data_IF_391611481030
#
_entry.id   IF_391611481030
#
_cell.length_a   1.000
_cell.length_b   1.000
_cell.length_c   1.000
_cell.angle_alpha   90.00
_cell.angle_beta   90.00
_cell.angle_gamma   90.00
#
_symmetry.space_group_name_H-M   'P 1'
#
loop_
_entity.id
_entity.type
_entity.pdbx_description
1 polymer ?
#
# COMPACT_ATOMS: atom_id res chain seq x y z
N UNK A 1 -0.74 -37.40 18.22
CA UNK A 1 -1.48 -36.39 19.01
C UNK A 1 -0.59 -35.08 18.47
N UNK A 2 -0.58 -34.45 17.51
CA UNK A 2 0.02 -32.73 17.08
C UNK A 2 -0.13 -31.94 17.69
N UNK A 3 0.44 -31.63 19.05
CA UNK A 3 0.48 -30.26 19.87
C UNK A 3 0.72 -29.04 18.78
N UNK A 4 0.03 -28.67 18.21
CA UNK A 4 -0.65 -27.07 17.31
C UNK A 4 -0.09 -25.96 18.19
N UNK A 5 1.28 -26.08 18.59
CA UNK A 5 1.71 -24.71 18.75
C UNK A 5 1.52 -23.20 18.05
N UNK A 6 0.36 -22.67 18.55
CA UNK A 6 0.21 -21.47 17.81
C UNK A 6 1.49 -20.24 18.35
N UNK A 7 2.18 -19.96 17.00
CA UNK A 7 2.97 -18.41 17.66
C UNK A 7 2.06 -17.32 17.37
N UNK A 8 2.10 -16.84 18.86
CA UNK A 8 1.77 -15.07 18.74
C UNK A 8 2.98 -14.09 18.88
N UNK A 9 2.82 -13.95 17.31
CA UNK A 9 4.01 -12.77 17.12
C UNK A 9 3.37 -11.32 17.45
N UNK A 10 4.15 -10.56 18.82
CA UNK A 10 3.29 -9.73 19.51
C UNK A 10 4.17 -9.00 18.42
N UNK A 11 3.35 -8.52 17.12
CA UNK A 11 4.34 -7.16 16.49
C UNK A 11 4.06 -5.84 16.92
N UNK A 12 4.72 -5.83 17.97
CA UNK A 12 5.44 -4.75 18.78
C UNK A 12 5.41 -3.60 17.60
N UNK A 13 4.24 -2.61 16.96
CA UNK A 13 4.09 -1.18 16.44
C UNK A 13 4.90 -0.77 17.53
N UNK A 14 6.47 -0.86 18.10
CA UNK A 14 7.33 0.03 17.93
C UNK A 14 8.34 -0.11 16.74
N UNK A 15 8.40 1.11 16.20
CA UNK A 15 9.95 1.56 15.45
C UNK A 15 10.76 0.36 16.18
N UNK A 16 11.19 -0.96 15.45
CA UNK A 16 12.18 -1.33 15.86
C UNK A 16 13.64 -0.51 16.14
N UNK A 17 14.01 0.00 17.12
CA UNK A 17 14.96 0.45 17.16
C UNK A 17 16.48 -0.57 16.50
N UNK A 18 16.16 -1.56 16.08
CA UNK A 18 16.85 -2.75 15.42
C UNK A 18 16.84 -2.74 13.84
N UNK A 19 16.54 -1.70 13.23
CA UNK A 19 16.59 -1.35 11.91
C UNK A 19 18.26 -0.24 12.00
N UNK A 20 18.28 0.37 13.25
CA UNK A 20 20.00 0.58 13.21
C UNK A 20 20.41 -0.78 13.78
N UNK A 21 20.99 -1.36 13.36
CA UNK A 21 22.38 -2.63 13.06
C UNK A 21 23.37 -1.23 12.99
N UNK A 22 23.85 -1.37 14.35
CA UNK A 22 25.41 -0.12 14.07
C UNK A 22 26.36 -1.33 14.05
N UNK A 23 26.67 -1.40 12.43
CA UNK A 23 27.63 -1.70 11.52
C UNK A 23 28.88 -1.30 11.76
N UNK A 24 29.76 -2.24 12.44
CA UNK A 24 30.93 -1.69 13.66
C UNK A 24 31.88 -1.88 12.82
N UNK A 25 32.28 -2.59 11.44
CA UNK A 25 32.61 -2.78 10.08
C UNK A 25 32.85 -1.18 9.36
N UNK A 26 34.26 -0.77 9.18
CA UNK A 26 34.67 0.25 8.63
C UNK A 26 33.77 0.04 6.88
N UNK A 27 32.62 0.67 6.65
CA UNK A 27 32.31 0.17 5.44
C UNK A 27 33.93 0.82 3.90
N UNK A 28 34.53 0.26 3.36
CA UNK A 28 35.40 0.09 2.68
C UNK A 28 34.19 1.87 1.96
N UNK A 29 34.50 2.84 2.12
CA UNK A 29 33.91 3.88 1.88
C UNK A 29 34.13 3.77 -0.28
N UNK A 30 33.81 2.90 -1.28
CA UNK A 30 33.44 3.24 -2.22
C UNK A 30 31.89 3.22 -2.22
N UNK A 31 31.29 4.38 -2.16
CA UNK A 31 30.10 4.50 -3.04
C UNK A 31 29.94 3.90 -4.23
N UNK A 32 29.19 2.43 -4.55
CA UNK A 32 28.94 2.27 -6.01
C UNK A 32 27.84 3.30 -6.25
N UNK A 33 27.92 3.41 -7.80
CA UNK A 33 26.41 3.44 -8.44
C UNK A 33 25.93 2.39 -9.28
N UNK A 34 25.08 2.03 -9.28
CA UNK A 34 23.85 0.78 -10.14
C UNK A 34 23.48 1.91 -11.40
N UNK A 35 24.10 1.65 -12.68
CA UNK A 35 23.41 1.86 -13.42
C UNK A 35 22.40 1.07 -14.16
N UNK A 36 21.14 1.61 -14.54
CA UNK A 36 20.27 0.42 -15.17
C UNK A 36 19.87 1.51 -16.29
N UNK A 37 19.32 0.50 -17.38
CA UNK A 37 18.35 1.20 -18.14
C UNK A 37 16.69 1.49 -17.91
N UNK A 38 16.14 2.21 -18.61
CA UNK A 38 14.44 2.37 -17.71
C UNK A 38 13.55 0.81 -17.97
N UNK A 39 14.03 0.23 -18.76
CA UNK A 39 13.80 -1.05 -19.06
C UNK A 39 13.97 -2.18 -17.99
N UNK A 40 15.15 -2.31 -17.89
CA UNK A 40 15.82 -3.07 -16.97
C UNK A 40 14.78 -2.96 -15.69
N UNK A 41 14.93 -2.30 -14.72
CA UNK A 41 14.99 -1.53 -13.45
C UNK A 41 13.12 -1.55 -13.53
N UNK A 42 12.16 -1.39 -14.58
CA UNK A 42 11.24 -1.20 -14.29
C UNK A 42 10.46 -2.66 -14.57
N UNK A 43 11.26 -3.73 -15.56
CA UNK A 43 11.01 -5.56 -15.38
C UNK A 43 10.81 -5.91 -14.68
N UNK A 44 12.22 -5.43 -13.54
CA UNK A 44 12.62 -6.43 -12.18
C UNK A 44 11.55 -5.76 -11.13
N UNK A 45 11.16 -4.52 -11.07
CA UNK A 45 10.11 -3.80 -10.36
C UNK A 45 9.00 -4.62 -10.10
N UNK A 46 8.30 -4.62 -11.61
CA UNK A 46 6.70 -5.03 -12.53
C UNK A 46 7.21 -6.60 -11.63
N UNK A 47 8.35 -7.42 -12.25
CA UNK A 47 8.15 -8.88 -11.76
C UNK A 47 7.98 -8.75 -9.78
N UNK A 48 8.90 -8.33 -9.13
CA UNK A 48 8.22 -8.28 -7.68
C UNK A 48 7.23 -7.51 -7.24
N UNK A 49 7.05 -6.49 -8.16
CA UNK A 49 5.19 -6.83 -7.87
C UNK A 49 4.44 -7.75 -7.69
N UNK A 50 4.36 -8.63 -8.91
CA UNK A 50 3.90 -9.82 -9.47
C UNK A 50 4.18 -11.14 -8.22
N UNK A 51 5.24 -11.10 -7.76
CA UNK A 51 5.58 -11.86 -6.53
C UNK A 51 5.39 -11.56 -5.30
N UNK A 52 5.23 -10.44 -4.72
CA UNK A 52 4.77 -9.88 -3.43
C UNK A 52 2.86 -10.36 -3.44
N UNK A 53 2.36 -10.04 -5.16
CA UNK A 53 0.55 -10.28 -4.90
C UNK A 53 0.74 -11.40 -5.34
N UNK A 54 1.14 -12.38 -5.42
CA UNK A 54 1.05 -13.75 -6.07
C UNK A 54 -0.25 -14.64 -5.39
N UNK A 55 -0.58 -14.54 -4.04
CA UNK A 55 -1.19 -15.09 -3.27
C UNK A 55 -2.81 -14.46 -4.36
N UNK A 56 -2.76 -13.57 -5.23
CA UNK A 56 -4.01 -13.42 -6.15
C UNK A 56 -4.25 -13.77 -7.28
N UNK A 57 -2.70 -14.16 -7.80
CA UNK A 57 -2.67 -15.27 -9.07
C UNK A 57 -3.36 -16.22 -9.10
N UNK A 58 -4.78 -16.30 -9.89
CA UNK A 58 -5.23 -17.56 -9.95
C UNK A 58 -4.84 -18.65 -10.76
N UNK A 59 -3.97 -18.83 -12.03
CA UNK A 59 -3.56 -19.92 -12.62
C UNK A 59 -2.57 -19.99 -11.75
N UNK A 60 -1.08 -19.23 -10.66
CA UNK A 60 -0.76 -19.69 -10.30
C UNK A 60 -1.47 -21.20 -9.17
N UNK A 61 -2.50 -20.29 -7.98
CA UNK A 61 -3.57 -21.35 -7.12
C UNK A 61 -3.75 -22.72 -7.99
N UNK A 62 -4.41 -22.38 -9.11
CA UNK A 62 -5.21 -23.63 -9.66
C UNK A 62 -3.73 -25.00 -9.90
N UNK A 63 -2.82 -24.42 -10.92
CA UNK A 63 -1.37 -25.16 -10.76
C UNK A 63 -1.01 -25.55 -9.83
N UNK A 64 -1.32 -24.88 -8.99
CA UNK A 64 -0.51 -25.44 -7.02
C UNK A 64 -1.59 -26.54 -6.51
N UNK A 65 -2.70 -26.37 -6.32
CA UNK A 65 -3.73 -27.47 -6.05
C UNK A 65 -3.61 -28.20 -6.82
N UNK A 66 -4.00 -28.63 -8.41
CA UNK A 66 -3.70 -29.81 -9.16
C UNK A 66 -1.88 -30.42 -8.97
N UNK A 67 -1.30 -29.75 -8.03
CA UNK A 67 0.62 -30.54 -7.87
C UNK A 67 0.37 -31.15 -6.40
N UNK A 68 -0.88 -30.95 -5.52
CA UNK A 68 -1.18 -31.29 -4.65
C UNK A 68 -0.04 -30.80 -3.76
N UNK A 69 0.70 -30.09 -4.07
CA UNK A 69 1.44 -28.94 -3.12
C UNK A 69 1.12 -27.90 -2.09
N UNK A 70 0.55 -28.74 -0.90
CA UNK A 70 -0.50 -27.90 0.15
C UNK A 70 0.08 -27.53 0.71
N UNK A 71 0.76 -26.07 0.18
CA UNK A 71 1.78 -25.22 1.43
C UNK A 71 0.12 -24.26 1.12
N UNK A 72 -1.36 -24.65 1.69
CA UNK A 72 -1.79 -23.19 1.46
C UNK A 72 -1.83 -22.56 2.75
N UNK A 73 -1.06 -22.43 3.36
CA UNK A 73 -0.42 -21.63 4.61
C UNK A 73 -0.14 -19.90 4.12
N UNK A 74 0.73 -20.20 3.01
CA UNK A 74 1.13 -18.99 2.11
C UNK A 74 -0.29 -18.20 1.26
N UNK A 75 -1.45 -18.82 1.10
CA UNK A 75 -2.21 -18.08 0.48
C UNK A 75 -3.22 -17.64 1.76
N UNK A 76 -3.23 -17.94 2.65
CA UNK A 76 -3.98 -18.03 4.28
C UNK A 76 -3.59 -16.60 4.55
N UNK A 77 -2.08 -16.16 4.74
CA UNK A 77 -1.92 -14.76 4.99
C UNK A 77 -1.13 -13.80 4.63
N UNK A 78 -1.64 -13.12 3.45
CA UNK A 78 -1.35 -11.93 2.80
C UNK A 78 -0.52 -11.24 3.56
N UNK A 79 1.10 -11.22 3.08
CA UNK A 79 1.78 -10.69 4.03
C UNK A 79 2.11 -9.28 3.67
N UNK A 80 1.59 -8.93 1.79
CA UNK A 80 1.73 -7.77 1.22
C UNK A 80 0.79 -7.18 1.02
N UNK A 81 0.52 -5.68 0.95
CA UNK A 81 -0.46 -5.06 0.89
C UNK A 81 0.23 -3.63 -0.82
N UNK A 82 -0.41 -2.98 -1.16
CA UNK A 82 -0.13 -2.40 -2.48
C UNK A 82 0.34 -1.07 -1.68
N UNK A 83 0.62 -0.73 -0.40
CA UNK A 83 0.68 0.36 -0.33
C UNK A 83 2.41 0.06 0.66
N UNK A 84 2.82 -1.07 0.64
CA UNK A 84 3.77 -2.10 1.23
C UNK A 84 4.85 -1.47 -0.48
N UNK A 85 4.95 -2.03 -1.93
CA UNK A 85 4.95 -1.94 -2.76
C UNK A 85 5.59 -0.38 -2.89
N UNK A 86 4.42 0.46 -3.08
CA UNK A 86 4.78 1.85 -3.04
C UNK A 86 6.07 2.13 -2.11
N UNK A 87 5.53 2.20 -0.71
CA UNK A 87 6.60 1.98 -0.05
C UNK A 87 8.27 1.95 -0.22
N UNK A 88 8.18 0.62 -0.45
CA UNK A 88 9.48 -0.18 -1.47
C UNK A 88 9.98 0.79 -2.17
N UNK A 89 9.04 0.79 -3.38
CA UNK A 89 9.50 2.04 -4.85
C UNK A 89 9.94 3.09 -4.30
N UNK A 90 9.58 4.04 -3.23
CA UNK A 90 9.94 5.23 -2.80
C UNK A 90 11.35 4.62 -2.29
N UNK A 91 11.56 3.78 -1.11
CA UNK A 91 12.67 3.71 -1.23
C UNK A 91 13.35 3.02 -1.74
N UNK A 92 13.39 2.64 -2.93
CA UNK A 92 14.32 2.16 -4.02
C UNK A 92 14.82 3.70 -4.63
N UNK A 93 13.73 4.48 -4.93
CA UNK A 93 14.11 5.69 -6.04
C UNK A 93 14.65 6.65 -5.17
N UNK A 94 14.43 6.65 -3.79
CA UNK A 94 15.31 7.80 -2.60
C UNK A 94 17.09 7.30 -2.74
N UNK A 95 16.93 6.07 -3.54
CA UNK A 95 18.28 5.03 -3.12
C UNK A 95 19.78 6.23 -4.07
N UNK A 96 20.76 6.86 -3.87
CA UNK A 96 21.51 7.62 -4.20
C UNK A 96 22.51 6.97 -5.52
N UNK A 97 22.58 5.69 -4.59
CA UNK A 97 23.17 4.57 -5.45
C UNK A 97 22.24 3.89 -6.68
N UNK A 98 20.99 4.29 -6.85
CA UNK A 98 21.00 3.85 -8.53
C UNK A 98 20.89 5.43 -9.57
N UNK A 99 21.15 5.11 -10.40
CA UNK A 99 20.84 5.82 -11.91
C UNK A 99 19.98 5.15 -12.63
N UNK A 100 18.85 6.30 -13.11
CA UNK A 100 18.22 5.94 -14.20
C UNK A 100 17.53 6.87 -14.31
N UNK A 101 16.59 6.80 -15.70
CA UNK A 101 16.05 8.19 -15.75
C UNK A 101 14.48 7.25 -14.70
N UNK A 102 13.96 7.87 -13.80
CA UNK A 102 13.05 7.49 -13.10
C UNK A 102 12.00 7.83 -13.97
N UNK A 103 11.35 8.76 -14.88
CA UNK A 103 10.23 9.18 -14.97
C UNK A 103 9.67 8.32 -16.23
N UNK A 104 10.39 7.76 -17.13
CA UNK A 104 10.56 6.52 -17.82
C UNK A 104 10.50 5.49 -17.63
N UNK A 105 11.31 5.04 -16.59
CA UNK A 105 11.20 3.76 -15.73
C UNK A 105 9.44 3.63 -14.87
N UNK A 106 9.10 4.79 -14.17
CA UNK A 106 7.79 4.84 -13.75
C UNK A 106 6.92 4.41 -14.87
N UNK A 107 6.72 5.59 -16.12
CA UNK A 107 5.94 5.18 -16.88
C UNK A 107 5.98 3.66 -17.63
N UNK A 108 6.70 3.32 -17.76
CA UNK A 108 7.04 1.52 -18.11
C UNK A 108 6.45 0.72 -16.73
N UNK A 109 6.95 0.74 -16.34
CA UNK A 109 5.89 0.03 -14.96
C UNK A 109 4.81 0.09 -14.69
N UNK A 110 4.02 1.25 -14.36
CA UNK A 110 2.84 1.45 -14.52
C UNK A 110 2.26 0.80 -15.75
N UNK A 111 2.50 1.15 -16.82
CA UNK A 111 2.57 0.76 -18.14
C UNK A 111 1.59 -1.02 -18.00
N UNK A 112 2.84 -1.50 -17.31
CA UNK A 112 3.02 -3.16 -17.17
C UNK A 112 2.05 -3.54 -15.79
N UNK A 113 2.18 -2.71 -14.56
CA UNK A 113 0.75 -3.02 -14.13
C UNK A 113 -0.76 -2.60 -14.23
N UNK A 114 -0.96 -1.82 -15.24
CA UNK A 114 -2.26 -1.68 -15.46
C UNK A 114 -2.46 -2.28 -16.70
N UNK A 115 -1.58 -3.12 -17.51
CA UNK A 115 -1.67 -3.99 -18.78
C UNK A 115 -1.55 -5.81 -18.37
N UNK A 116 -1.23 -5.71 -16.99
CA UNK A 116 -1.41 -6.74 -16.64
C UNK A 116 -2.84 -7.50 -16.16
N UNK A 117 -3.18 -8.73 -16.55
CA UNK A 117 -4.66 -9.08 -16.37
C UNK A 117 -4.59 -10.74 -15.29
N UNK A 118 -2.80 -10.66 -14.74
CA UNK A 118 -2.12 -11.54 -14.08
C UNK A 118 -2.91 -11.89 -12.68
N UNK A 119 -3.55 -10.71 -12.38
CA UNK A 119 -3.66 -10.39 -10.79
C UNK A 119 -5.57 -10.50 -10.67
N UNK A 120 -5.94 -11.83 -10.00
CA UNK A 120 -7.65 -11.76 -10.04
C UNK A 120 -8.16 -10.37 -9.31
N UNK A 121 -7.81 -9.72 -8.25
CA UNK A 121 -8.23 -8.75 -7.69
C UNK A 121 -7.49 -7.25 -8.24
N UNK A 122 -6.30 -7.35 -8.95
CA UNK A 122 -5.61 -6.02 -9.52
C UNK A 122 -6.09 -5.12 -9.66
N UNK A 123 -7.16 -5.41 -10.37
CA UNK A 123 -7.90 -4.08 -10.66
C UNK A 123 -8.31 -3.27 -9.69
N UNK A 124 -9.14 -3.73 -8.72
CA UNK A 124 -9.42 -3.27 -7.60
C UNK A 124 -9.13 -2.58 -6.98
N UNK A 125 -7.43 -2.80 -6.57
CA UNK A 125 -6.54 -2.36 -6.01
C UNK A 125 -6.18 -0.90 -7.10
N UNK A 126 -6.12 -0.95 -8.32
CA UNK A 126 -5.37 0.63 -8.83
C UNK A 126 -5.60 1.45 -8.06
N UNK A 127 -6.96 1.82 -7.49
CA UNK A 127 -7.01 3.52 -7.13
C UNK A 127 -6.33 3.49 -5.82
N UNK A 128 -6.55 2.68 -4.88
CA UNK A 128 -5.39 2.31 -3.58
C UNK A 128 -4.10 2.18 -4.07
N UNK A 129 -3.32 1.83 -4.80
CA UNK A 129 -2.03 1.97 -5.19
C UNK A 129 -1.59 3.18 -5.81
N UNK A 130 -2.86 3.76 -6.99
CA UNK A 130 -1.57 5.26 -7.43
C UNK A 130 -1.97 6.57 -6.06
N UNK A 131 -3.34 6.29 -4.92
CA UNK A 131 -3.08 6.89 -4.30
C UNK A 131 -1.76 6.80 -3.06
N UNK A 132 -1.70 5.58 -2.95
CA UNK A 132 -0.14 5.93 -2.29
C UNK A 132 0.96 6.39 -3.10
N UNK A 133 1.26 5.94 -4.02
CA UNK A 133 1.99 6.66 -4.77
C UNK A 133 1.86 7.84 -5.15
N UNK A 134 1.00 8.69 -5.42
CA UNK A 134 0.71 10.46 -4.79
C UNK A 134 1.02 10.55 -3.88
N UNK A 135 0.54 10.04 -2.58
CA UNK A 135 0.80 10.46 -0.81
C UNK A 135 1.99 10.46 -0.88
N UNK A 136 2.92 9.41 -1.81
CA UNK A 136 4.37 9.16 -1.37
C UNK A 136 5.15 10.29 -2.41
N UNK A 137 4.80 11.03 -2.85
CA UNK A 137 5.37 12.10 -4.46
C UNK A 137 5.62 10.95 -5.08
N UNK A 138 5.91 9.65 -5.66
CA UNK A 138 6.52 8.60 -5.96
C UNK A 138 6.29 8.99 -7.47
N UNK A 139 4.55 8.74 -8.17
CA UNK A 139 3.69 8.99 -9.37
C UNK A 139 2.64 9.39 -9.06
N UNK A 140 1.94 10.12 -10.28
CA UNK A 140 0.58 11.14 -9.44
C UNK A 140 0.07 10.95 -11.04
N UNK A 141 -1.12 10.27 -11.19
CA UNK A 141 -2.15 10.08 -12.41
C UNK A 141 -3.08 11.50 -11.93
N UNK A 142 -3.38 11.84 -13.54
CA UNK A 142 -4.34 12.53 -13.95
C UNK A 142 -5.42 13.14 -12.60
N UNK A 143 -6.61 12.07 -12.31
CA UNK A 143 -7.22 12.12 -11.60
C UNK A 143 -7.17 12.69 -10.10
N UNK A 144 -5.65 12.64 -9.97
CA UNK A 144 -5.07 13.03 -8.39
C UNK A 144 -4.31 14.32 -8.50
N UNK A 145 -5.13 15.05 -9.78
CA UNK A 145 -3.90 16.45 -9.64
C UNK A 145 -5.21 17.20 -9.16
N UNK A 146 -4.31 18.11 -7.96
CA UNK A 146 -5.32 19.30 -7.62
C UNK A 146 -6.60 20.27 -8.80
N UNK A 147 -7.94 20.37 -8.38
CA UNK A 147 -8.41 20.61 -9.36
C UNK A 147 -9.12 19.71 -10.35
N UNK A 148 -8.97 18.54 -10.40
CA UNK A 148 -9.50 17.17 -11.14
C UNK A 148 -10.81 17.32 -11.13
N UNK A 149 -11.15 17.39 -9.98
CA UNK A 149 -12.73 16.93 -9.61
C UNK A 149 -13.92 18.19 -9.46
N UNK A 150 -13.39 19.71 -9.57
CA UNK A 150 -14.15 20.73 -9.97
C UNK A 150 -13.84 20.90 -11.51
N UNK A 151 -13.06 20.52 -12.07
CA UNK A 151 -13.25 20.04 -13.80
C UNK A 151 -14.27 19.27 -14.21
N UNK A 152 -14.18 18.65 -13.87
CA UNK A 152 -14.92 16.93 -14.57
C UNK A 152 -16.04 17.25 -13.89
N UNK A 153 -16.89 17.20 -12.80
CA UNK A 153 -17.89 16.94 -12.12
C UNK A 153 -18.53 18.52 -11.64
N UNK A 154 -18.23 19.93 -12.19
CA UNK A 154 -18.51 21.24 -11.47
C UNK A 154 -18.03 21.71 -10.25
N UNK A 155 -18.35 22.57 -10.18
CA UNK A 155 -18.33 23.71 -9.13
C UNK A 155 -18.96 22.68 -7.81
N UNK A 156 -18.15 22.15 -6.88
CA UNK A 156 -19.05 21.92 -5.38
C UNK A 156 -19.91 20.84 -5.65
N UNK A 157 -19.26 19.89 -6.16
CA UNK A 157 -20.14 18.61 -6.20
C UNK A 157 -20.24 17.46 -5.03
N UNK A 158 -21.31 17.07 -4.74
CA UNK A 158 -21.81 15.98 -4.09
C UNK A 158 -20.01 15.24 -3.71
N UNK A 159 -19.72 14.70 -2.71
CA UNK A 159 -20.56 15.15 -1.05
C UNK A 159 -19.40 16.46 -0.83
N UNK A 160 -18.77 17.15 -2.02
CA UNK A 160 -17.93 18.22 -1.41
C UNK A 160 -18.81 19.81 -1.22
N UNK A 161 -20.03 19.62 -1.39
CA UNK A 161 -20.91 20.90 -1.85
C UNK A 161 -20.23 22.02 -0.37
N UNK A 162 -19.61 21.99 0.33
CA UNK A 162 -19.14 22.60 1.73
C UNK A 162 -17.71 22.88 1.92
N UNK A 163 -17.14 22.31 0.68
CA UNK A 163 -15.52 22.81 0.83
C UNK A 163 -15.36 23.78 -0.16
N UNK A 164 -14.65 24.48 0.46
CA UNK A 164 -13.77 25.58 -0.36
C UNK A 164 -12.72 25.34 -1.66
N UNK A 165 -12.05 24.11 -1.06
CA UNK A 165 -10.88 23.02 -1.84
C UNK A 165 -11.06 22.03 -1.24
N UNK A 166 -11.47 20.88 -2.79
CA UNK A 166 -11.65 19.86 -2.89
C UNK A 166 -9.77 19.11 -2.92
N UNK A 167 -9.57 18.31 -1.97
CA UNK A 167 -7.72 17.88 -2.05
C UNK A 167 -8.03 16.90 -3.17
N UNK A 168 -6.84 16.06 -3.62
CA UNK A 168 -6.87 15.13 -4.71
C UNK A 168 -7.26 13.92 -3.71
N UNK A 169 -6.99 13.62 -2.55
CA UNK A 169 -7.02 12.91 -1.87
C UNK A 169 -7.38 13.18 -0.65
N UNK A 170 -8.54 12.81 -0.09
CA UNK A 170 -9.57 12.60 1.57
C UNK A 170 -9.31 11.34 2.08
N UNK A 171 -9.74 11.74 3.54
CA UNK A 171 -9.57 10.57 4.40
C UNK A 171 -11.29 10.04 4.22
N UNK A 172 -11.71 8.83 4.26
CA UNK A 172 -12.35 8.61 4.62
C UNK A 172 -12.88 7.52 6.11
N UNK A 173 -13.61 7.78 7.25
CA UNK A 173 -13.99 7.36 7.98
C UNK A 173 -14.89 6.78 8.72
N UNK A 174 -15.31 5.44 8.47
CA UNK A 174 -16.32 4.70 8.84
C UNK A 174 -16.47 4.21 10.29
N UNK A 175 -17.40 4.80 10.69
CA UNK A 175 -18.09 4.28 11.92
C UNK A 175 -18.98 3.06 11.98
N UNK A 176 -18.28 1.92 12.65
CA UNK A 176 -18.60 0.39 12.00
C UNK A 176 -19.54 0.35 13.79
N UNK A 177 -21.05 -0.06 13.31
CA UNK A 177 -21.52 -0.73 14.77
C UNK A 177 -20.98 -2.07 15.17
N UNK A 178 -20.66 -2.06 16.28
CA UNK A 178 -19.88 -2.83 17.46
C UNK A 178 -20.90 -4.33 17.16
N UNK A 179 -22.00 -4.34 17.25
CA UNK A 179 -22.91 -5.38 16.51
C UNK A 179 -22.46 -5.88 15.47
N UNK A 180 -21.79 -5.43 14.24
CA UNK A 180 -21.22 -5.94 13.26
C UNK A 180 -19.77 -6.43 13.09
N UNK A 181 -19.21 -6.31 13.71
CA UNK A 181 -17.80 -7.25 14.18
C UNK A 181 -18.28 -8.53 15.34
N UNK A 182 -19.70 -8.86 15.94
CA UNK A 182 -19.70 -10.52 16.37
C UNK A 182 -19.71 -11.30 15.07
N UNK A 183 -19.59 -11.14 13.78
CA UNK A 183 -19.26 -12.32 13.22
C UNK A 183 -18.25 -13.03 13.55
N UNK A 184 -17.41 -12.10 13.49
CA UNK A 184 -15.77 -12.65 13.97
C UNK A 184 -15.36 -12.79 15.28
N UNK A 185 -15.82 -12.52 16.46
CA UNK A 185 -15.72 -12.26 17.89
C UNK A 185 -17.14 -13.08 18.35
N UNK A 186 -17.99 -14.04 17.50
CA UNK A 186 -18.90 -15.12 18.88
C UNK A 186 -18.56 -16.09 18.71
N UNK A 187 -17.96 -17.09 17.25
CA UNK A 187 -16.99 -18.24 17.10
C UNK A 187 -15.86 -18.85 17.71
N UNK A 188 -15.65 -19.40 17.84
CA UNK A 188 -14.47 -19.95 18.55
C UNK A 188 -13.27 -19.59 17.38
N UNK A 189 -12.34 -19.28 18.37
CA UNK A 189 -11.15 -18.59 17.72
C UNK A 189 -10.62 -19.72 16.51
N UNK A 190 -10.37 -20.80 16.85
CA UNK A 190 -10.28 -22.11 15.62
C UNK A 190 -11.13 -22.00 14.48
N UNK A 191 -12.09 -21.46 14.59
CA UNK A 191 -13.04 -21.67 13.36
C UNK A 191 -12.96 -20.18 12.91
N UNK A 192 -12.50 -18.67 13.22
CA UNK A 192 -12.23 -17.88 12.61
C UNK A 192 -11.09 -17.53 12.00
N UNK A 193 -9.94 -18.21 12.44
CA UNK A 193 -8.54 -18.00 12.30
C UNK A 193 -8.53 -16.22 12.54
N UNK A 194 -7.03 -15.23 11.70
CA UNK A 194 -6.98 -14.33 11.93
C UNK A 194 -7.43 -13.82 10.52
N UNK A 195 -8.64 -13.39 10.15
CA UNK A 195 -8.96 -12.44 8.83
C UNK A 195 -8.35 -11.33 8.75
N UNK A 196 -8.10 -10.71 7.61
CA UNK A 196 -7.55 -9.49 7.26
C UNK A 196 -8.57 -8.28 7.08
N UNK A 197 -8.93 -7.64 7.27
CA UNK A 197 -9.73 -6.49 7.50
C UNK A 197 -8.86 -5.27 6.50
N UNK A 198 -10.19 -4.73 5.28
CA UNK A 198 -9.76 -4.27 4.22
C UNK A 198 -11.32 -3.29 4.43
N UNK A 199 -10.97 -2.08 3.54
CA UNK A 199 -12.01 -1.29 3.20
C UNK A 199 -12.39 -1.31 1.93
N UNK A 200 -13.66 -0.94 1.21
CA UNK A 200 -14.22 -1.04 -0.06
C UNK A 200 -14.85 0.44 0.04
N UNK A 201 -15.06 1.03 -1.25
CA UNK A 201 -15.39 2.03 -1.80
C UNK A 201 -16.11 1.07 -3.16
N UNK A 202 -17.62 0.76 -3.11
CA UNK A 202 -18.66 0.37 -4.22
C UNK A 202 -19.55 1.11 -4.95
N UNK A 203 -19.85 1.04 -6.29
CA UNK A 203 -20.73 1.79 -7.21
C UNK A 203 -20.52 1.06 -8.10
N UNK A 204 -20.44 1.70 -9.63
CA UNK A 204 -20.22 0.91 -10.82
C UNK A 204 -18.96 0.06 -10.66
N UNK A 205 -17.91 0.63 -9.62
CA UNK A 205 -16.75 -0.08 -9.69
C UNK A 205 -16.40 -0.44 -7.97
N UNK A 206 -15.81 -1.87 -7.96
CA UNK A 206 -15.54 -1.97 -6.44
C UNK A 206 -13.71 -1.77 -6.76
N UNK A 207 -13.32 -0.99 -5.60
CA UNK A 207 -12.16 -0.54 -5.20
C UNK A 207 -11.86 -0.93 -3.47
N UNK A 208 -10.91 -1.83 -3.70
CA UNK A 208 -10.32 -2.64 -2.17
C UNK A 208 -9.51 -1.11 -1.36
N UNK A 209 -9.36 -1.07 -0.23
CA UNK A 209 -8.57 -0.11 0.89
C UNK A 209 -7.65 -0.72 1.66
N UNK A 210 -6.58 -1.01 2.02
CA UNK A 210 -5.93 -2.13 1.99
C UNK A 210 -4.97 -1.15 3.74
N UNK A 211 -4.72 -0.11 3.17
CA UNK A 211 -4.04 0.53 4.41
C UNK A 211 -5.12 1.54 4.97
N UNK A 212 -5.80 0.67 5.57
CA UNK A 212 -6.71 1.19 7.29
C UNK A 212 -6.31 1.38 8.40
N UNK A 213 -6.70 2.52 9.23
CA UNK A 213 -6.71 2.58 10.61
C UNK A 213 -7.76 2.30 11.24
N UNK A 214 -7.51 1.04 11.88
CA UNK A 214 -8.58 0.67 12.96
C UNK A 214 -8.17 1.45 14.29
N UNK A 215 -9.46 1.96 15.02
CA UNK A 215 -9.11 2.40 16.12
C UNK A 215 -10.97 1.89 16.80
N UNK A 216 -10.73 1.69 18.26
CA UNK A 216 -12.51 1.71 18.91
C UNK A 216 -12.53 2.91 19.82
N UNK A 217 -13.51 2.85 19.59
CA UNK A 217 -13.87 4.46 20.36
C UNK A 217 -15.49 5.16 19.18
N UNK A 218 -15.38 6.56 19.76
CA UNK A 218 -16.18 7.24 18.62
C UNK A 218 -15.68 8.50 18.44
N UNK A 219 -16.13 9.13 16.48
CA UNK A 219 -15.76 9.91 16.31
C UNK A 219 -16.79 11.31 16.92
N UNK A 220 -16.22 12.59 16.91
CA UNK A 220 -17.27 13.64 17.58
C UNK A 220 -16.28 14.93 16.89
N UNK A 221 -17.18 16.02 16.85
CA UNK A 221 -16.72 17.35 16.38
C UNK A 221 -15.86 17.81 17.79
N UNK A 222 -14.72 18.55 17.36
CA UNK A 222 -13.60 18.74 18.41
C UNK A 222 -14.04 19.88 19.03
N UNK A 223 -13.83 20.11 20.40
CA UNK A 223 -14.16 21.00 21.32
C UNK A 223 -14.33 22.61 20.69
N UNK A 224 -14.70 23.12 20.39
CA UNK A 224 -14.53 25.12 19.94
C UNK A 224 -13.74 25.04 18.55
N UNK A 225 -13.97 23.98 17.82
CA UNK A 225 -13.48 23.79 16.57
C UNK A 225 -14.75 23.56 15.35
N UNK A 226 -15.35 23.95 14.62
CA UNK A 226 -16.55 24.02 13.98
C UNK A 226 -16.15 22.80 12.51
N UNK A 227 -16.93 22.20 12.33
CA UNK A 227 -16.05 21.10 11.62
C UNK A 227 -14.84 20.04 11.60
N UNK A 228 -14.26 20.29 12.41
CA UNK A 228 -13.12 19.66 12.72
C UNK A 228 -13.56 18.32 13.58
N UNK A 229 -13.38 17.20 13.33
CA UNK A 229 -13.31 15.57 14.09
C UNK A 229 -12.16 15.72 14.74
N UNK A 230 -12.50 15.23 15.52
CA UNK A 230 -11.61 14.27 16.75
C UNK A 230 -12.06 12.66 17.20
N UNK A 231 -11.25 11.61 17.52
CA UNK A 231 -11.49 10.43 17.49
C UNK A 231 -11.13 9.86 19.03
N UNK A 232 -12.40 9.47 19.79
CA UNK A 232 -11.94 9.42 21.17
C UNK A 232 -12.01 7.55 21.18
N UNK A 233 -10.74 7.52 21.61
CA UNK A 233 -10.63 5.92 21.57
C UNK A 233 -10.93 5.44 23.12
N UNK A 234 -11.48 4.33 22.69
CA UNK A 234 -12.39 3.48 23.89
C UNK A 234 -10.75 2.43 24.22
N UNK A 235 -10.22 2.59 25.64
CA UNK A 235 -9.41 2.25 26.38
C UNK A 235 -9.71 1.03 26.79
N UNK A 236 -10.66 0.43 26.57
CA UNK A 236 -11.02 -1.02 27.04
C UNK A 236 -11.04 -1.55 25.19
N UNK A 237 -10.76 -1.22 24.31
CA UNK A 237 -10.11 -1.84 22.85
C UNK A 237 -11.68 -2.78 22.73
N UNK A 238 -10.78 -4.32 21.98
CA UNK A 238 -11.43 -5.29 21.76
C UNK A 238 -12.91 -5.13 22.69
N UNK A 239 -12.07 -5.33 24.55
CA UNK A 239 -12.88 -6.23 25.37
C UNK A 239 -14.09 -4.78 25.82
N UNK A 240 -13.92 -3.59 25.06
CA UNK A 240 -15.06 -2.51 24.99
C UNK A 240 -16.21 -2.59 24.25
N UNK A 241 -17.41 -1.86 24.35
CA UNK A 241 -18.58 -1.74 23.36
C UNK A 241 -18.57 -0.57 22.43
N UNK A 242 -17.58 0.07 22.55
CA UNK A 242 -17.43 0.99 21.40
C UNK A 242 -17.47 0.75 20.00
N UNK A 243 -18.31 1.61 19.11
CA UNK A 243 -17.76 1.14 17.85
C UNK A 243 -16.45 1.28 17.46
N UNK A 244 -15.91 0.21 16.27
CA UNK A 244 -14.82 0.34 15.21
C UNK A 244 -15.01 1.66 14.20
N UNK A 245 -14.05 2.92 14.65
CA UNK A 245 -13.81 3.91 14.04
C UNK A 245 -12.43 3.41 12.86
N UNK A 246 -12.86 3.41 11.56
CA UNK A 246 -11.99 2.77 10.63
C UNK A 246 -11.88 3.99 9.51
N UNK A 247 -10.12 4.56 9.20
CA UNK A 247 -10.24 5.55 8.48
C UNK A 247 -9.01 5.39 7.43
N UNK A 248 -9.33 5.53 5.91
CA UNK A 248 -8.22 5.09 4.97
C UNK A 248 -8.62 6.51 3.99
N UNK A 249 -7.73 6.79 2.71
CA UNK A 249 -7.69 7.56 2.38
C UNK A 249 -7.56 6.78 1.00
N UNK A 250 -9.04 8.16 0.41
CA UNK A 250 -9.26 7.66 -1.22
C UNK A 250 -9.34 8.78 -2.61
N UNK A 251 -9.30 8.66 -3.43
CA UNK A 251 -8.83 9.92 -4.46
C UNK A 251 -9.97 10.43 -4.06
N UNK A 252 -10.73 11.89 -4.25
CA UNK A 252 -11.38 12.31 -3.98
C UNK A 252 -12.68 12.41 -5.46
N UNK A 253 -12.19 11.86 -6.37
CA UNK A 253 -13.10 12.12 -8.00
C UNK A 253 -13.84 10.81 -7.62
N UNK A 254 -13.18 9.63 -6.76
CA UNK A 254 -14.50 8.69 -6.41
C UNK A 254 -15.44 8.73 -5.63
N UNK A 255 -15.42 9.65 -4.76
CA UNK A 255 -16.64 10.09 -3.89
C UNK A 255 -17.36 10.88 -5.16
N UNK A 256 -16.76 11.72 -5.91
CA UNK A 256 -17.78 12.69 -6.66
C UNK A 256 -18.36 11.75 -8.17
N UNK A 257 -18.05 10.57 -8.67
CA UNK A 257 -18.62 9.99 -9.46
C UNK A 257 -19.98 9.56 -9.20
N UNK A 258 -20.27 9.12 -8.22
CA UNK A 258 -21.98 8.36 -8.01
C UNK A 258 -22.49 9.05 -6.70
N UNK A 259 -22.31 10.11 -6.07
CA UNK A 259 -22.45 10.43 -4.73
C UNK A 259 -23.90 9.82 -3.49
N UNK A 260 -24.67 9.63 -4.61
CA UNK A 260 -25.83 8.77 -4.42
C UNK A 260 -26.34 7.52 -3.92
N UNK A 261 -25.27 6.82 -4.66
CA UNK A 261 -25.50 5.37 -4.96
C UNK A 261 -23.79 4.68 -4.22
N UNK A 262 -22.68 5.60 -4.00
CA UNK A 262 -21.54 5.06 -3.43
C UNK A 262 -21.64 4.44 -1.76
N UNK A 263 -21.26 3.20 -1.66
CA UNK A 263 -21.31 2.42 -0.78
C UNK A 263 -19.83 2.75 0.01
N UNK A 264 -19.70 2.75 1.08
CA UNK A 264 -18.52 2.33 1.92
C UNK A 264 -18.80 1.43 2.81
N UNK A 265 -17.48 0.33 3.07
CA UNK A 265 -17.54 -0.82 3.42
C UNK A 265 -16.49 -1.32 4.15
N UNK A 266 -16.44 -1.75 5.17
CA UNK A 266 -15.59 -2.73 5.58
C UNK A 266 -15.67 -4.38 6.00
N UNK A 267 -15.08 -4.88 5.54
CA UNK A 267 -14.90 -6.07 4.90
C UNK A 267 -13.73 -7.26 4.77
N UNK A 268 -13.98 -8.23 5.25
CA UNK A 268 -12.85 -9.24 5.31
C UNK A 268 -12.19 -9.39 3.85
N UNK A 269 -11.11 -9.39 3.98
CA UNK A 269 -9.84 -9.29 2.90
C UNK A 269 -10.39 -10.88 2.02
N UNK A 270 -10.56 -10.77 0.29
CA UNK A 270 -11.17 -11.96 -0.07
C UNK A 270 -9.87 -12.89 -0.75
N UNK A 271 -9.98 -14.23 0.45
CA UNK A 271 -9.16 -14.88 -0.22
C UNK A 271 -9.99 -16.28 -0.47
N UNK A 272 -9.41 -17.28 -1.07
CA UNK A 272 -10.40 -17.89 -1.32
C UNK A 272 -10.70 -18.99 -0.12
N UNK A 273 -10.03 -18.83 0.64
CA UNK A 273 -10.14 -19.35 2.43
C UNK A 273 -10.94 -18.55 3.15
N UNK A 274 -11.25 -16.88 3.35
CA UNK A 274 -11.90 -16.36 3.68
C UNK A 274 -13.48 -16.73 3.30
N UNK A 275 -13.59 -16.71 1.70
CA UNK A 275 -14.56 -17.07 0.96
C UNK A 275 -15.61 -18.51 1.60
N UNK A 276 -14.43 -19.86 1.59
CA UNK A 276 -14.96 -20.44 2.01
C UNK A 276 -15.57 -20.51 3.76
N UNK A 277 -14.77 -20.04 4.24
CA UNK A 277 -15.56 -19.52 5.94
C UNK A 277 -16.28 -18.89 6.07
N UNK A 278 -16.51 -17.60 5.26
CA UNK A 278 -17.61 -16.30 5.59
C UNK A 278 -18.37 -16.16 4.63
N UNK A 279 -17.99 -16.50 3.26
CA UNK A 279 -19.35 -16.07 2.56
C UNK A 279 -21.01 -16.73 3.09
N UNK A 280 -20.99 -17.67 3.28
CA UNK A 280 -22.77 -18.17 3.76
C UNK A 280 -23.62 -17.11 4.61
N UNK A 281 -22.41 -16.60 5.53
CA UNK A 281 -22.92 -15.68 6.70
C UNK A 281 -22.76 -14.14 6.17
N UNK A 282 -21.92 -13.45 5.27
CA UNK A 282 -21.23 -11.99 4.84
C UNK A 282 -21.54 -12.13 3.62
N UNK A 283 -22.25 -12.78 2.42
CA UNK A 283 -22.48 -13.25 1.00
C UNK A 283 -21.24 -12.84 0.46
N UNK A 284 -21.39 -12.40 -0.70
CA UNK A 284 -19.97 -12.84 -1.66
C UNK A 284 -18.75 -11.93 -1.43
N UNK A 285 -18.87 -10.50 -0.98
CA UNK A 285 -18.07 -9.63 -0.70
C UNK A 285 -17.51 -9.40 0.56
N UNK A 286 -17.74 -10.41 1.48
CA UNK A 286 -17.34 -10.82 2.88
C UNK A 286 -17.57 -9.19 4.07
N UNK A 287 -18.21 -8.65 3.82
CA UNK A 287 -19.08 -7.36 4.10
C UNK A 287 -19.63 -7.41 5.61
N UNK A 288 -18.60 -7.17 6.71
CA UNK A 288 -19.08 -7.01 8.01
C UNK A 288 -20.13 -5.82 7.87
N UNK A 289 -19.69 -4.76 7.26
CA UNK A 289 -20.50 -3.16 7.73
C UNK A 289 -20.73 -2.45 6.41
N UNK A 290 -21.40 -1.86 5.88
CA UNK A 290 -21.42 -0.81 4.59
C UNK A 290 -22.80 0.22 5.22
N UNK A 291 -21.83 1.16 4.94
CA UNK A 291 -23.01 2.50 4.50
C UNK A 291 -23.19 3.21 3.49
N UNK A 292 -23.90 4.08 2.95
CA UNK A 292 -23.63 4.87 1.75
C UNK A 292 -23.15 6.15 2.47
N UNK A 293 -22.05 6.82 1.22
CA UNK A 293 -21.55 7.97 1.68
C UNK A 293 -22.60 8.97 2.22
N UNK A 294 -23.75 9.26 1.68
CA UNK A 294 -24.50 10.28 2.76
C UNK A 294 -25.13 9.84 4.08
N UNK A 295 -24.93 8.69 4.51
CA UNK A 295 -25.27 8.12 5.77
C UNK A 295 -24.08 9.23 6.65
N UNK A 296 -24.53 10.09 7.34
CA UNK A 296 -24.02 11.49 8.61
C UNK A 296 -23.78 10.35 9.54
N UNK A 297 -24.33 9.33 9.70
CA UNK A 297 -24.04 8.21 11.22
C UNK A 297 -23.11 7.60 11.48
N UNK A 298 -22.63 7.20 9.87
CA UNK A 298 -21.45 6.08 9.99
C UNK A 298 -20.75 6.62 8.70
N UNK A 299 -20.58 7.71 7.99
CA UNK A 299 -19.61 8.08 7.27
C UNK A 299 -19.37 9.46 7.17
N UNK A 300 -17.86 9.87 7.44
CA UNK A 300 -17.40 11.08 7.50
C UNK A 300 -16.36 11.45 6.59
N UNK A 301 -16.34 12.57 5.94
CA UNK A 301 -15.23 12.61 4.63
C UNK A 301 -14.82 13.90 5.39
N UNK A 302 -13.55 13.59 5.35
CA UNK A 302 -12.47 14.41 5.57
C UNK A 302 -11.19 14.86 5.11
N UNK A 303 -10.70 16.31 4.93
CA UNK A 303 -9.41 16.16 4.61
C UNK A 303 -8.20 15.93 4.93
N UNK A 304 -7.98 14.95 6.14
CA UNK A 304 -7.18 14.27 6.81
C UNK A 304 -7.66 13.44 7.94
N UNK A 305 -6.90 12.72 8.37
CA UNK A 305 -6.99 11.66 9.56
C UNK A 305 -7.55 12.46 10.71
N UNK A 306 -8.55 12.47 11.30
CA UNK A 306 -8.78 13.35 12.63
C UNK A 306 -8.08 12.90 14.34
N UNK A 307 -6.56 11.80 13.88
CA UNK A 307 -6.07 11.44 14.50
C UNK A 307 -4.57 11.75 14.55
N UNK A 308 -4.36 12.20 13.15
CA UNK A 308 -3.38 12.43 12.85
C UNK A 308 -2.78 13.40 12.18
N UNK A 309 -3.31 14.96 12.26
CA UNK A 309 -3.16 15.99 11.71
C UNK A 309 -1.67 16.22 11.18
N UNK A 310 -1.67 16.30 9.42
CA UNK A 310 -0.41 16.99 8.79
C UNK A 310 0.06 15.62 8.43
N UNK A 311 -0.63 14.36 8.49
CA UNK A 311 0.21 13.01 7.58
C UNK A 311 0.37 12.93 6.30
N UNK A 312 -0.20 13.50 5.99
CA UNK A 312 0.34 13.78 4.12
C UNK A 312 1.10 14.54 3.65
N UNK A 313 1.14 15.79 4.47
CA UNK A 313 2.55 16.84 4.71
C UNK A 313 3.90 15.97 5.01
N UNK A 314 3.83 15.02 6.01
CA UNK A 314 4.49 14.36 6.17
C UNK A 314 5.48 13.31 5.55
N UNK A 315 3.85 12.17 4.94
CA UNK A 315 4.18 11.56 4.22
C UNK A 315 5.29 11.89 2.73
N UNK A 316 4.73 12.64 2.15
CA UNK A 316 5.34 13.38 1.44
C UNK A 316 6.79 13.91 1.86
N UNK A 317 6.97 14.26 3.16
CA UNK A 317 8.13 14.82 3.25
C UNK A 317 9.26 13.78 3.45
N UNK A 318 8.74 12.55 3.79
CA UNK A 318 9.52 11.26 4.15
C UNK A 318 10.29 10.96 2.38
N UNK A 319 9.83 11.28 1.51
CA UNK A 319 9.82 11.08 0.16
C UNK A 319 11.24 11.84 -0.55
N UNK A 320 10.98 13.00 0.46
CA UNK A 320 12.20 14.45 -0.47
C UNK A 320 13.22 14.51 0.41
N UNK A 321 13.80 13.26 1.76
CA UNK A 321 14.70 13.48 2.65
C UNK A 321 15.84 12.54 1.90
N UNK A 322 17.17 12.97 1.20
CA UNK A 322 18.05 11.77 0.92
C UNK A 322 18.98 11.69 2.69
N UNK A 323 19.57 10.73 2.84
CA UNK A 323 20.95 10.50 3.60
C UNK A 323 21.68 11.70 2.89
N UNK A 324 21.99 12.17 4.23
CA UNK A 324 23.29 13.41 4.47
C UNK A 324 24.13 12.46 3.67
N UNK A 325 24.83 12.91 2.86
CA UNK A 325 25.98 12.29 2.03
C UNK A 325 27.26 12.98 3.06
N UNK A 326 28.23 11.70 4.13
CA UNK A 326 29.33 12.45 4.72
C UNK A 326 30.23 11.98 3.33
N UNK A 327 31.72 13.02 2.89
CA UNK A 327 32.66 12.97 2.83
C UNK A 327 32.63 12.51 1.30
N UNK A 328 33.13 13.48 0.66
CA UNK A 328 34.00 13.22 -0.98
C UNK A 328 34.41 11.61 -1.20
N UNK A 329 34.36 10.64 -1.35
CA UNK A 329 34.92 9.59 -1.41
C UNK A 329 34.35 9.57 -3.57
N UNK A 330 35.58 9.35 -4.27
CA UNK A 330 35.41 8.78 -5.84
C UNK A 330 34.56 7.73 -5.87
N UNK A 331 33.34 7.64 -6.55
CA UNK A 331 32.22 6.55 -6.81
C UNK A 331 32.82 5.63 -8.27
N UNK A 332 32.57 4.70 -7.70
CA UNK A 332 32.76 3.22 -8.43
C UNK A 332 31.33 3.73 -9.41
N UNK A 333 31.31 3.37 -10.48
CA UNK A 333 30.83 3.62 -11.51
C UNK A 333 30.70 1.55 -11.80
N UNK A 334 29.17 1.06 -11.50
CA UNK A 334 28.84 -0.25 -12.06
C UNK A 334 27.59 -0.46 -12.84
N UNK A 335 27.94 -0.78 -13.99
CA UNK A 335 26.59 -1.01 -15.28
C UNK A 335 25.91 -2.21 -14.80
N UNK A 336 24.87 -2.31 -14.34
CA UNK A 336 23.92 -3.57 -14.12
C UNK A 336 22.90 -4.02 -14.85
N UNK A 337 23.29 -4.97 -15.73
CA UNK A 337 22.38 -5.39 -17.15
C UNK A 337 21.36 -6.77 -16.32
N UNK A 338 20.36 -6.79 -16.59
CA UNK A 338 19.59 -7.42 -16.07
C UNK A 338 18.79 -8.35 -17.04
N UNK A 339 18.84 -9.59 -17.69
CA UNK A 339 18.47 -10.01 -18.73
C UNK A 339 16.80 -10.89 -18.16
N UNK A 340 15.85 -10.78 -18.33
CA UNK A 340 14.39 -11.56 -17.80
C UNK A 340 14.48 -12.17 -18.44
N UNK A 341 14.97 -12.71 -19.59
CA UNK A 341 14.44 -14.31 -19.70
C UNK A 341 15.37 -15.29 -19.93
N UNK A 342 16.65 -14.85 -19.20
CA UNK A 342 17.37 -15.86 -18.32
C UNK A 342 17.64 -15.76 -16.68
N UNK A 343 17.54 -14.88 -16.47
CA UNK A 343 17.30 -14.54 -14.62
C UNK A 343 18.63 -14.10 -14.67
N UNK A 344 19.70 -13.90 -15.31
CA UNK A 344 20.88 -13.77 -15.55
C UNK A 344 21.06 -12.06 -15.02
N UNK A 345 22.25 -12.17 -13.93
CA UNK A 345 22.65 -10.78 -13.54
C UNK A 345 24.22 -10.59 -13.74
N UNK A 346 24.52 -9.64 -15.11
CA UNK A 346 25.77 -8.92 -15.33
C UNK A 346 26.23 -7.66 -14.75
N UNK A 347 27.36 -7.81 -14.25
CA UNK A 347 27.72 -6.32 -13.05
C UNK A 347 28.90 -5.91 -14.04
N UNK A 348 29.25 -4.87 -14.73
CA UNK A 348 30.15 -4.71 -15.64
C UNK A 348 30.58 -3.08 -14.57
N UNK A 349 31.86 -3.35 -14.64
CA UNK A 349 32.28 -1.90 -14.25
C UNK A 349 33.38 -1.33 -15.00
N UNK A 350 33.26 0.24 -14.61
CA UNK A 350 33.82 0.64 -15.85
C UNK A 350 35.54 0.82 -14.82
N UNK A 351 36.84 0.60 -15.52
CA UNK A 351 38.00 0.42 -14.68
C UNK A 351 38.25 1.79 -15.75
N UNK A 352 38.63 3.06 -14.86
CA UNK A 352 39.34 3.81 -15.45
C UNK A 352 41.07 3.92 -15.35
N UNK A 353 41.92 2.95 -16.23
CA UNK A 353 43.42 2.98 -16.26
C UNK A 353 44.23 4.05 -16.59
N UNK A 354 44.56 4.88 -15.42
CA UNK A 354 45.46 5.67 -15.76
C UNK A 354 47.21 5.61 -15.67
N UNK A 355 47.44 4.96 -15.37
CA UNK A 355 48.98 4.30 -15.14
C UNK A 355 49.07 4.09 -16.37
N UNK A 356 50.56 4.19 -17.02
CA UNK A 356 50.64 3.62 -18.62
C UNK A 356 51.26 1.87 -18.39
N UNK A 357 51.86 1.79 -17.26
CA UNK A 357 51.97 0.13 -16.69
C UNK A 357 50.75 -1.12 -16.46
N UNK A 358 49.47 -0.45 -16.01
CA UNK A 358 48.65 -0.68 -16.03
C UNK A 358 47.69 -1.30 -17.27
N UNK A 359 47.77 -0.03 -18.58
CA UNK A 359 47.48 -0.51 -19.31
C UNK A 359 48.09 -0.83 -20.82
N UNK A 360 49.63 -1.04 -20.11
CA UNK A 360 50.66 -2.20 -21.00
C UNK A 360 50.05 -3.95 -20.58
N UNK A 361 49.47 -3.93 -18.78
CA UNK A 361 49.16 -5.61 -18.48
C UNK A 361 48.02 -5.39 -18.95
N UNK A 362 47.34 -4.92 -19.96
CA UNK A 362 46.15 -5.52 -20.43
C UNK A 362 46.04 -6.11 -21.75
N UNK A 363 47.08 -5.48 -22.32
CA UNK A 363 47.56 -5.49 -23.73
C UNK A 363 48.30 -6.84 -24.41
N UNK A 364 48.26 -7.54 -23.29
CA UNK A 364 49.20 -9.24 -22.98
C UNK A 364 48.11 -9.89 -22.82
#
# INVERSE_FOLDING_TARGET
MMVKGRLYERVSWRFSDFTHGKWSGAPTEQKHELHFTPAELADKLFAMYLNMFENENMSSLFNRLNAKDINLATFQHPHYHRQSFARFLNLVRASHHIKVDWSQTLDRLIGRVTESHSLLVGSNNFQNFFTDLHMLGVHSETPLIPGFVVATYGPKPAPFQKWDFIPPVVCVVLKVPRSALKVLEEPHEDEVGNPILECETFCKFHNTHSSIRPIFGDIIDAPGSLGQKIIVEDRRGQEGTSPLIVSFYVPAWILAEEPHNLEVGLCIKTTPMDSFLFASKLGPHLRLFSAKISDQDHVFILPERPDNAEELRRVAATSATPPRASGTSTLGVTNVALNSETESVSLSKRLNVTTVAAKDALLN
#
